data_IF_371342895610
#
_entry.id   IF_371342895610
#
_cell.length_a   1.000
_cell.length_b   1.000
_cell.length_c   1.000
_cell.angle_alpha   90.00
_cell.angle_beta   90.00
_cell.angle_gamma   90.00
#
_symmetry.space_group_name_H-M   'P 1'
#
loop_
_entity.id
_entity.type
_entity.pdbx_description
1 polymer ?
#
# COMPACT_ATOMS: atom_id res chain seq x y z
N UNK A 1 0.17 -10.25 5.45
CA UNK A 1 1.23 -8.98 4.41
C UNK A 1 0.81 -7.95 5.06
N UNK A 2 1.67 -7.03 6.20
CA UNK A 2 1.33 -5.09 6.34
C UNK A 2 2.00 -4.28 5.64
N UNK A 3 0.93 -3.37 5.51
CA UNK A 3 1.65 -2.24 4.75
C UNK A 3 2.16 -1.21 5.95
N UNK A 4 3.39 -0.91 5.67
CA UNK A 4 3.69 0.43 6.49
C UNK A 4 4.01 1.12 5.89
N UNK A 5 3.06 2.91 6.46
CA UNK A 5 3.82 4.25 6.03
C UNK A 5 4.92 4.87 7.19
N UNK A 6 5.61 5.56 6.47
CA UNK A 6 6.32 6.21 6.72
C UNK A 6 5.56 7.70 7.07
N UNK A 7 5.37 8.25 7.96
CA UNK A 7 4.80 9.70 8.95
C UNK A 7 5.47 11.04 8.69
N UNK A 8 6.84 10.48 8.50
CA UNK A 8 7.90 11.95 8.08
C UNK A 8 7.86 12.45 6.47
N UNK A 9 7.85 11.09 5.48
CA UNK A 9 8.16 10.88 4.35
C UNK A 9 7.02 10.62 3.11
N UNK A 10 6.27 10.53 4.08
CA UNK A 10 4.61 9.34 3.23
C UNK A 10 5.44 7.80 2.49
N UNK A 11 6.40 7.53 2.69
CA UNK A 11 6.81 6.58 2.09
C UNK A 11 5.60 5.23 2.49
N UNK A 12 4.89 4.20 1.28
CA UNK A 12 4.34 2.71 1.80
C UNK A 12 5.39 2.13 1.28
N UNK A 13 5.12 0.87 2.30
CA UNK A 13 5.84 -0.59 1.35
C UNK A 13 5.46 -1.21 2.11
N UNK A 14 5.96 -2.61 1.82
CA UNK A 14 5.50 -4.10 2.74
C UNK A 14 6.66 -4.17 3.75
N UNK A 15 6.61 -5.29 4.49
CA UNK A 15 6.96 -5.70 5.54
C UNK A 15 8.43 -5.74 5.33
N UNK A 16 8.40 -6.23 4.32
CA UNK A 16 9.39 -6.93 3.16
C UNK A 16 10.34 -5.68 2.94
N UNK A 17 9.97 -4.40 2.51
CA UNK A 17 10.40 -3.20 1.92
C UNK A 17 11.11 -2.41 3.31
N UNK A 18 11.08 -2.93 4.59
CA UNK A 18 11.24 -1.92 5.93
C UNK A 18 12.93 -2.19 5.73
N UNK A 19 13.37 -0.86 5.79
CA UNK A 19 14.73 -1.24 6.22
C UNK A 19 14.95 -1.73 7.37
N UNK A 20 16.57 -2.74 7.54
CA UNK A 20 16.76 -3.23 8.64
C UNK A 20 17.97 -2.70 9.02
N UNK A 21 18.59 -2.61 10.35
CA UNK A 21 19.99 -2.71 10.64
C UNK A 21 20.74 -3.74 10.61
N UNK A 22 22.07 -4.02 10.30
CA UNK A 22 22.30 -5.49 10.34
C UNK A 22 23.26 -5.57 11.76
N UNK A 23 22.77 -6.65 12.38
CA UNK A 23 22.94 -6.64 13.93
C UNK A 23 21.97 -5.91 15.22
N UNK A 24 21.24 -5.30 14.42
CA UNK A 24 19.64 -4.72 15.60
C UNK A 24 18.43 -5.32 14.80
N UNK A 25 17.26 -5.10 15.54
CA UNK A 25 15.94 -5.64 15.21
C UNK A 25 15.58 -4.38 14.75
N UNK A 26 15.98 -3.38 15.05
CA UNK A 26 15.47 -2.11 14.58
C UNK A 26 15.28 -1.41 12.88
N UNK A 27 14.08 -1.69 12.98
CA UNK A 27 13.09 -1.19 11.92
C UNK A 27 13.43 0.27 11.43
N UNK A 28 13.75 0.24 9.67
CA UNK A 28 13.21 2.47 9.83
C UNK A 28 13.10 1.97 8.20
N UNK A 29 12.45 3.62 7.79
CA UNK A 29 11.78 3.81 6.44
C UNK A 29 12.65 3.95 5.81
N UNK A 30 13.00 3.25 4.73
CA UNK A 30 14.40 2.90 3.79
C UNK A 30 14.45 4.49 2.61
N UNK A 31 13.19 4.88 2.67
CA UNK A 31 13.38 6.57 1.86
C UNK A 31 14.01 7.47 2.58
N UNK A 32 13.75 7.57 4.53
CA UNK A 32 14.64 8.94 4.93
C UNK A 32 15.32 8.17 6.07
N UNK A 33 15.15 6.90 6.67
CA UNK A 33 16.24 6.39 7.52
C UNK A 33 15.49 6.77 8.67
N UNK A 34 14.32 7.03 8.73
CA UNK A 34 13.64 7.36 10.03
C UNK A 34 12.82 5.85 10.80
N UNK A 35 13.42 5.82 11.99
CA UNK A 35 12.89 4.34 12.75
C UNK A 35 11.43 4.56 13.36
N UNK A 36 11.89 5.61 14.13
CA UNK A 36 10.12 5.64 15.39
C UNK A 36 8.94 6.74 13.91
N UNK A 37 9.35 6.72 13.19
CA UNK A 37 8.46 7.64 12.27
C UNK A 37 7.40 6.06 11.65
N UNK A 38 7.74 5.19 11.37
CA UNK A 38 6.90 3.79 10.67
C UNK A 38 6.26 3.77 11.59
N UNK A 39 4.61 3.02 10.74
CA UNK A 39 3.43 2.35 11.80
C UNK A 39 2.77 2.03 10.13
N UNK A 40 2.24 0.75 10.95
CA UNK A 40 1.08 -0.13 10.14
C UNK A 40 0.07 1.07 9.85
N UNK A 41 -0.77 0.75 8.72
CA UNK A 41 -1.61 1.43 8.25
C UNK A 41 -2.73 0.50 7.41
N UNK A 42 -4.24 0.80 7.79
CA UNK A 42 -5.51 -0.37 7.16
C UNK A 42 -6.36 1.02 6.29
N UNK A 43 -7.66 0.38 5.61
CA UNK A 43 -8.09 0.44 4.78
C UNK A 43 -9.14 1.98 5.53
N UNK A 44 -9.03 2.23 6.43
CA UNK A 44 -9.36 3.45 7.39
C UNK A 44 -8.67 4.16 7.86
N UNK A 45 -7.14 4.50 7.24
CA UNK A 45 -6.29 5.11 7.71
C UNK A 45 -6.28 6.74 5.98
N UNK A 46 -6.50 7.98 6.15
CA UNK A 46 -6.39 8.57 4.95
C UNK A 46 -5.23 8.98 4.29
N UNK A 47 -4.78 8.61 2.92
CA UNK A 47 -4.14 8.48 1.91
C UNK A 47 -4.18 9.68 1.27
N UNK A 48 -2.63 10.16 0.47
CA UNK A 48 -3.15 10.99 -0.29
C UNK A 48 -2.59 10.39 -1.62
N UNK A 49 -2.54 11.19 -2.64
CA UNK A 49 -2.36 10.48 -3.80
C UNK A 49 -1.14 9.79 -4.15
N UNK A 50 -0.35 9.97 -4.10
CA UNK A 50 0.78 8.97 -3.85
C UNK A 50 1.26 7.87 -2.86
N UNK A 51 0.49 7.84 -1.76
CA UNK A 51 0.36 7.06 -1.05
C UNK A 51 -0.27 5.86 -1.66
N UNK A 52 -1.63 6.77 -2.47
CA UNK A 52 -2.54 5.88 -2.85
C UNK A 52 -2.00 5.12 -4.33
N UNK A 53 -1.43 5.86 -5.18
CA UNK A 53 -0.85 4.89 -6.52
C UNK A 53 0.35 4.03 -5.61
N UNK A 54 1.14 4.29 -4.72
CA UNK A 54 1.86 3.06 -4.45
C UNK A 54 1.01 2.38 -3.13
N UNK A 55 -0.09 1.82 -2.85
CA UNK A 55 -1.00 1.33 -2.63
C UNK A 55 -1.52 0.18 -3.75
N UNK A 56 -1.78 1.01 -4.67
CA UNK A 56 -2.05 0.48 -6.23
C UNK A 56 -0.95 -0.50 -7.17
N UNK A 57 0.19 -0.28 -6.73
CA UNK A 57 1.28 -0.70 -7.14
C UNK A 57 1.42 -2.16 -6.81
N UNK A 58 1.81 -1.98 -5.15
CA UNK A 58 1.78 -3.09 -4.10
C UNK A 58 0.51 -4.35 -4.32
N UNK A 59 -0.71 -3.44 -4.72
CA UNK A 59 -2.00 -4.55 -4.85
C UNK A 59 -2.01 -4.77 -6.13
N UNK A 60 -1.14 -4.20 -7.57
CA UNK A 60 -0.98 -5.22 -8.81
C UNK A 60 0.18 -5.94 -8.57
N UNK A 61 0.36 -6.44 -7.67
CA UNK A 61 1.51 -7.14 -7.19
C UNK A 61 1.11 -8.56 -6.52
N UNK A 62 0.04 -8.33 -6.02
CA UNK A 62 -0.60 -9.39 -5.36
C UNK A 62 -1.23 -10.43 -5.88
N UNK A 63 -1.05 -11.80 -6.11
CA UNK A 63 -1.96 -12.87 -6.26
C UNK A 63 -3.63 -12.81 -6.44
N UNK A 64 -3.95 -13.47 -7.53
CA UNK A 64 -5.68 -13.69 -7.42
C UNK A 64 -5.64 -15.02 -7.73
N UNK A 65 -6.84 -15.30 -6.83
CA UNK A 65 -7.72 -16.34 -7.35
C UNK A 65 -8.04 -16.81 -8.86
N UNK A 66 -8.57 -17.64 -9.09
CA UNK A 66 -10.31 -17.93 -10.41
C UNK A 66 -10.95 -17.06 -10.55
N UNK A 67 -11.71 -17.03 -9.02
CA UNK A 67 -12.72 -15.89 -8.62
C UNK A 67 -12.10 -14.57 -8.45
N UNK A 68 -11.35 -14.22 -9.07
CA UNK A 68 -10.91 -12.70 -8.66
C UNK A 68 -10.58 -12.23 -6.83
N UNK A 69 -10.40 -13.22 -6.08
CA UNK A 69 -10.49 -12.62 -4.54
C UNK A 69 -9.08 -12.72 -4.55
N UNK A 70 -8.32 -11.85 -3.24
CA UNK A 70 -6.82 -11.83 -3.32
C UNK A 70 -6.70 -13.19 -2.26
N UNK A 71 -5.38 -13.42 -2.84
CA UNK A 71 -4.69 -14.66 -2.22
C UNK A 71 -3.79 -14.14 -0.68
N UNK A 72 -3.94 -12.81 -0.68
CA UNK A 72 -2.33 -12.52 0.31
C UNK A 72 -3.46 -11.35 1.16
N UNK A 73 -3.31 -11.01 2.36
CA UNK A 73 -4.25 -9.67 3.14
C UNK A 73 -3.83 -8.81 2.45
N UNK A 74 -4.19 -7.28 2.22
CA UNK A 74 -3.75 -6.12 1.93
C UNK A 74 -4.34 -4.91 2.32
N UNK A 75 -3.60 -4.38 3.40
CA UNK A 75 -4.56 -2.70 3.54
C UNK A 75 -5.51 -3.11 4.62
N UNK A 76 -5.44 -4.03 5.22
CA UNK A 76 -6.75 -4.90 6.39
C UNK A 76 -7.50 -5.71 5.65
N UNK A 77 -7.82 -5.70 4.59
CA UNK A 77 -8.38 -6.53 3.80
C UNK A 77 -8.20 -8.03 4.05
N UNK A 78 -8.66 -8.83 4.09
CA UNK A 78 -8.35 -10.85 4.79
C UNK A 78 -8.29 -11.10 2.99
N UNK A 79 -7.15 -11.78 3.11
CA UNK A 79 -7.42 -13.12 2.19
C UNK A 79 -8.81 -13.78 1.82
N UNK A 80 -9.28 -13.79 0.25
CA UNK A 80 -10.27 -13.89 0.20
C UNK A 80 -10.88 -12.69 -0.43
N UNK A 81 -10.62 -11.94 -0.34
CA UNK A 81 -11.52 -10.11 -0.03
C UNK A 81 -11.58 -10.43 -1.55
N UNK A 82 -12.84 -10.21 -2.25
CA UNK A 82 -13.12 -9.81 -3.85
C UNK A 82 -12.08 -8.51 -3.97
N UNK A 83 -11.20 -8.32 -5.15
CA UNK A 83 -10.38 -7.34 -6.03
C UNK A 83 -11.20 -6.17 -6.44
N UNK A 84 -12.50 -6.24 -6.81
CA UNK A 84 -13.22 -5.28 -7.60
C UNK A 84 -14.33 -4.25 -5.91
N UNK A 85 -13.59 -5.38 -4.68
CA UNK A 85 -14.46 -4.59 -3.34
C UNK A 85 -13.57 -4.02 -3.15
N UNK A 86 -11.77 -3.81 -3.33
CA UNK A 86 -10.59 -2.98 -2.93
C UNK A 86 -10.78 -2.21 -3.81
N UNK A 87 -11.15 -2.56 -5.20
CA UNK A 87 -11.05 -1.20 -6.40
C UNK A 87 -12.40 -0.39 -6.42
N UNK A 88 -13.21 -0.45 -5.57
CA UNK A 88 -14.28 0.24 -4.84
C UNK A 88 -13.65 1.07 -4.02
N UNK A 89 -13.13 0.52 -3.09
CA UNK A 89 -12.53 1.36 -2.35
C UNK A 89 -11.35 2.79 -2.91
N UNK A 90 -10.73 1.89 -3.54
CA UNK A 90 -9.62 3.08 -4.35
C UNK A 90 -10.40 4.05 -4.85
N UNK A 91 -11.72 3.87 -5.45
CA UNK A 91 -12.48 4.63 -6.07
C UNK A 91 -13.01 5.49 -5.46
N UNK A 92 -13.73 5.67 -4.26
CA UNK A 92 -14.01 6.26 -3.32
C UNK A 92 -12.86 7.42 -2.43
N UNK A 93 -11.12 6.87 -2.73
CA UNK A 93 -10.46 6.94 -1.50
C UNK A 93 -9.63 8.27 -2.31
N UNK A 94 -9.56 7.70 -3.81
CA UNK A 94 -8.72 8.55 -4.71
C UNK A 94 -9.58 9.51 -6.00
N UNK A 95 -9.55 10.78 -5.87
CA UNK A 95 -10.63 11.75 -6.71
C UNK A 95 -10.47 11.36 -8.19
N UNK A 96 -9.67 10.84 -8.71
CA UNK A 96 -9.60 10.93 -10.22
C UNK A 96 -9.89 9.33 -10.49
N UNK A 97 -10.24 8.65 -9.36
CA UNK A 97 -10.63 7.00 -9.26
C UNK A 97 -9.84 5.95 -10.05
N UNK A 98 -10.73 4.88 -10.44
CA UNK A 98 -9.02 3.95 -9.89
C UNK A 98 -9.02 3.69 -11.96
N UNK A 99 -9.55 4.23 -12.47
CA UNK A 99 -9.54 4.43 -14.03
C UNK A 99 -8.30 5.45 -13.92
N UNK A 100 -8.08 6.36 -13.32
CA UNK A 100 -6.49 6.92 -13.11
C UNK A 100 -5.36 6.27 -12.70
N UNK A 101 -5.81 5.38 -11.43
CA UNK A 101 -4.52 5.09 -11.13
C UNK A 101 -3.91 3.47 -12.54
N UNK A 102 -5.06 2.60 -13.00
CA UNK A 102 -4.37 2.01 -14.17
C UNK A 102 -3.97 2.88 -14.96
N UNK A 103 -3.94 4.30 -15.55
CA UNK A 103 -3.08 4.75 -16.31
C UNK A 103 -1.71 5.32 -15.81
N UNK A 104 -1.59 5.10 -14.57
CA UNK A 104 -0.22 5.34 -14.03
C UNK A 104 -0.31 6.10 -12.67
N UNK A 105 -1.38 6.98 -12.65
CA UNK A 105 -1.80 7.96 -11.25
C UNK A 105 -1.62 9.28 -12.37
N UNK A 106 -1.36 10.27 -11.25
CA UNK A 106 -1.21 11.83 -11.81
C UNK A 106 -0.01 11.56 -12.36
N UNK A 107 0.88 11.32 -12.54
CA UNK A 107 2.72 11.45 -12.90
C UNK A 107 2.20 10.19 -14.14
N UNK A 108 1.52 9.81 -14.87
CA UNK A 108 1.08 9.49 -16.20
C UNK A 108 1.13 10.48 -17.49
N UNK A 109 2.36 10.75 -18.06
CA UNK A 109 3.10 11.57 -19.04
C UNK A 109 3.68 12.88 -18.12
#
# INVERSE_FOLDING_TARGET
MLIWRCKKCGWIGRDSDLGLHYGSDEEYCPRCKEGDGIATVDFSDCFNSQELEKLWQIFGEIPIDNADAILEEFLGFSEGTDRIEIWHWFDENYPEGVAALMNGGRHGN
#
